data_IF_532171288310
#
_entry.id   IF_532171288310
#
_cell.length_a   1.000
_cell.length_b   1.000
_cell.length_c   1.000
_cell.angle_alpha   90.00
_cell.angle_beta   90.00
_cell.angle_gamma   90.00
#
_symmetry.space_group_name_H-M   'P 1'
#
loop_
_entity.id
_entity.type
_entity.pdbx_description
1 polymer ?
#
# COMPACT_ATOMS: atom_id res chain seq x y z
N UNK A 1 36.82 -4.94 10.37
CA UNK A 1 35.50 -5.87 11.44
C UNK A 1 35.00 -7.28 10.95
N UNK A 2 34.64 -7.73 11.89
CA UNK A 2 34.27 -9.42 11.72
C UNK A 2 32.63 -9.47 11.00
N UNK A 3 32.39 -10.07 10.29
CA UNK A 3 31.01 -10.13 9.35
C UNK A 3 29.54 -9.63 10.62
N UNK A 4 30.04 -10.76 12.04
CA UNK A 4 29.14 -10.20 12.82
C UNK A 4 28.93 -8.96 13.19
N UNK A 5 30.34 -8.16 13.54
CA UNK A 5 30.30 -6.84 13.90
C UNK A 5 29.37 -5.81 12.70
N UNK A 6 29.67 -6.41 11.24
CA UNK A 6 28.96 -5.53 10.37
C UNK A 6 27.08 -5.69 10.91
N UNK A 7 26.55 -7.28 10.67
CA UNK A 7 25.68 -7.56 11.20
C UNK A 7 24.77 -6.65 12.55
N UNK A 8 25.44 -6.80 13.50
CA UNK A 8 25.16 -5.90 15.16
C UNK A 8 25.27 -4.60 14.66
N UNK A 9 26.20 -4.09 14.37
CA UNK A 9 25.73 -2.51 13.52
C UNK A 9 24.82 -2.11 12.70
N UNK A 10 24.47 -2.67 12.03
CA UNK A 10 23.21 -2.89 10.91
C UNK A 10 21.76 -3.31 11.78
N UNK A 11 21.91 -3.99 12.78
CA UNK A 11 20.70 -4.52 13.49
C UNK A 11 20.37 -3.67 14.43
N UNK A 12 21.41 -2.60 15.33
CA UNK A 12 21.53 -1.41 16.23
C UNK A 12 20.59 0.13 15.58
N UNK A 13 21.39 0.20 14.48
CA UNK A 13 20.97 1.61 13.51
C UNK A 13 19.55 0.72 13.15
N UNK A 14 18.87 -0.23 12.72
CA UNK A 14 17.14 -0.40 12.59
C UNK A 14 16.80 -0.40 13.30
N UNK A 15 16.88 -1.04 14.80
CA UNK A 15 16.20 -0.87 15.69
C UNK A 15 16.04 0.36 16.44
N UNK A 16 16.91 1.26 16.30
CA UNK A 16 17.10 2.76 16.76
C UNK A 16 16.30 3.50 15.92
N UNK A 17 16.32 3.50 14.21
CA UNK A 17 15.33 3.74 13.80
C UNK A 17 13.87 3.65 13.63
N UNK A 18 13.62 2.16 13.93
CA UNK A 18 12.30 1.64 14.22
C UNK A 18 11.68 2.06 15.67
N UNK A 19 12.46 2.61 16.60
CA UNK A 19 12.31 2.81 18.12
C UNK A 19 12.10 4.82 17.57
N UNK A 20 12.47 5.24 17.02
CA UNK A 20 12.39 6.97 16.88
C UNK A 20 11.02 7.24 15.76
N UNK A 21 11.17 6.68 14.60
CA UNK A 21 10.09 7.09 13.47
C UNK A 21 8.83 5.98 14.13
N UNK A 22 7.90 6.60 14.03
CA UNK A 22 6.72 5.87 13.76
C UNK A 22 6.16 4.64 12.58
N UNK A 23 7.23 3.97 12.64
CA UNK A 23 7.80 2.56 11.70
C UNK A 23 6.07 1.76 11.34
N UNK A 24 5.52 1.46 12.53
CA UNK A 24 4.29 0.75 12.26
C UNK A 24 3.48 1.73 12.13
N UNK A 25 3.12 2.96 12.76
CA UNK A 25 1.88 3.97 12.10
C UNK A 25 2.03 4.35 10.32
N UNK A 26 3.56 4.34 9.70
CA UNK A 26 3.53 4.60 8.55
C UNK A 26 3.56 3.94 7.69
N UNK A 27 4.12 2.80 8.22
CA UNK A 27 3.22 1.18 7.61
C UNK A 27 1.64 1.42 7.38
N UNK A 28 1.16 1.41 8.38
CA UNK A 28 -0.10 1.06 8.48
C UNK A 28 -1.01 2.24 7.68
N UNK A 29 -0.72 3.36 7.76
CA UNK A 29 -0.87 4.44 6.60
C UNK A 29 -0.89 4.22 5.24
N UNK A 30 0.86 3.69 4.79
CA UNK A 30 0.96 3.32 3.37
C UNK A 30 -0.04 2.32 3.26
N UNK A 31 -0.48 0.97 3.68
CA UNK A 31 -1.29 -0.07 3.51
C UNK A 31 -2.59 0.38 3.53
N UNK A 32 -3.20 1.63 4.33
CA UNK A 32 -4.31 1.91 4.20
C UNK A 32 -4.62 2.88 2.69
N UNK A 33 -3.66 3.86 2.55
CA UNK A 33 -3.65 4.42 1.18
C UNK A 33 -3.61 4.11 0.34
N UNK A 34 -2.30 2.70 0.18
CA UNK A 34 -2.38 1.86 -0.85
C UNK A 34 -4.08 0.93 -1.13
N UNK A 35 -4.34 0.36 -0.31
CA UNK A 35 -5.91 -0.30 -0.37
C UNK A 35 -6.84 0.34 -0.90
N UNK A 36 -6.91 1.59 -0.17
CA UNK A 36 -7.97 2.59 -0.90
C UNK A 36 -8.26 3.18 -2.01
N UNK A 37 -6.65 3.14 -2.00
CA UNK A 37 -6.18 4.36 -3.17
C UNK A 37 -5.85 3.48 -4.57
N UNK A 38 -5.40 2.46 -4.06
CA UNK A 38 -5.18 1.67 -5.55
C UNK A 38 -6.75 1.59 -6.20
N UNK A 39 -7.87 1.23 -5.47
CA UNK A 39 -8.96 1.00 -6.53
C UNK A 39 -9.77 2.82 -7.24
N UNK A 40 -9.37 3.81 -6.65
CA UNK A 40 -9.67 5.29 -7.27
C UNK A 40 -8.32 5.07 -8.45
N UNK A 41 -7.15 5.07 -8.40
CA UNK A 41 -6.47 5.13 -8.90
C UNK A 41 -6.18 4.17 -10.57
N UNK A 42 -6.87 3.25 -10.41
CA UNK A 42 -7.19 1.91 -10.74
C UNK A 42 -8.16 2.48 -11.81
N UNK A 43 -9.30 2.88 -10.93
CA UNK A 43 -10.81 3.72 -12.33
C UNK A 43 -10.15 4.42 -12.84
N UNK A 44 -9.32 5.32 -12.17
CA UNK A 44 -9.12 6.57 -13.30
C UNK A 44 -8.16 6.14 -14.50
N UNK A 45 -7.52 5.05 -14.33
CA UNK A 45 -6.61 4.78 -15.28
C UNK A 45 -7.58 3.84 -16.29
N UNK A 46 -9.01 3.67 -16.13
CA UNK A 46 -9.33 2.92 -16.89
C UNK A 46 -10.19 3.89 -18.28
N UNK A 47 -10.35 3.50 -19.45
CA UNK A 47 -10.45 4.27 -20.44
C UNK A 47 -11.72 4.11 -20.47
N UNK A 48 -12.90 4.91 -21.26
CA UNK A 48 -14.50 5.12 -20.96
C UNK A 48 -15.27 3.92 -21.16
N UNK A 49 -14.54 3.17 -22.42
CA UNK A 49 -15.43 1.86 -23.08
C UNK A 49 -15.26 0.73 -21.79
N UNK A 50 -14.21 1.27 -20.82
CA UNK A 50 -14.01 -0.01 -19.50
C UNK A 50 -14.91 0.10 -18.71
N UNK A 51 -14.81 1.45 -18.52
CA UNK A 51 -15.83 2.35 -17.36
C UNK A 51 -17.28 1.90 -17.65
N UNK A 52 -17.45 2.40 -18.76
CA UNK A 52 -19.01 2.31 -19.49
C UNK A 52 -19.70 0.65 -19.37
N UNK A 53 -18.55 0.06 -19.67
CA UNK A 53 -18.73 -1.97 -19.07
C UNK A 53 -19.08 -2.02 -17.52
N UNK A 54 -18.00 -1.52 -16.96
CA UNK A 54 -18.30 -1.53 -15.20
C UNK A 54 -19.59 -1.03 -15.34
N UNK A 55 -20.25 0.00 -15.54
CA UNK A 55 -21.18 0.94 -15.23
C UNK A 55 -22.59 0.05 -15.14
N UNK A 56 -22.59 -0.52 -16.61
CA UNK A 56 -23.63 -1.77 -17.21
C UNK A 56 -23.42 -2.79 -16.46
N UNK A 57 -22.46 -3.59 -15.60
CA UNK A 57 -22.26 -4.59 -14.74
C UNK A 57 -22.63 -4.62 -13.83
N UNK A 58 -22.53 -3.12 -13.02
CA UNK A 58 -22.65 -2.59 -11.81
C UNK A 58 -24.43 -2.66 -11.69
N UNK A 59 -24.82 -2.11 -12.76
CA UNK A 59 -26.60 -1.61 -12.98
C UNK A 59 -27.13 -3.62 -12.75
N UNK A 60 -26.95 -4.54 -13.61
CA UNK A 60 -27.44 -5.60 -13.31
C UNK A 60 -27.00 -6.21 -12.35
N UNK A 61 -26.17 -6.09 -11.40
CA UNK A 61 -25.97 -6.42 -10.19
C UNK A 61 -27.05 -6.38 -8.78
N UNK A 62 -27.19 -4.91 -9.15
CA UNK A 62 -28.11 -3.94 -8.02
C UNK A 62 -29.32 -4.40 -8.04
N UNK A 63 -30.01 -5.38 -9.10
CA UNK A 63 -31.27 -5.44 -9.31
C UNK A 63 -32.17 -7.20 -9.38
N UNK A 64 -30.98 -8.02 -8.85
CA UNK A 64 -30.65 -8.95 -8.68
C UNK A 64 -30.52 -9.71 -7.10
#
# INVERSE_FOLDING_TARGET
MSPLGKYYVGAAVVAVLVFILPVPSLLAWLITIGALGAPVVAYFMLDESQRARLRRIRRRQIGR
#
